data_IF_103430028120
#
_entry.id   IF_103430028120
#
_cell.length_a   1.000
_cell.length_b   1.000
_cell.length_c   1.000
_cell.angle_alpha   90.00
_cell.angle_beta   90.00
_cell.angle_gamma   90.00
#
_symmetry.space_group_name_H-M   'P 1'
#
loop_
_entity.id
_entity.type
_entity.pdbx_description
1 polymer ?
#
# COMPACT_ATOMS: atom_id res chain seq x y z
N UNK A 1 11.60 6.13 -22.39
CA UNK A 1 11.70 6.41 -20.99
C UNK A 1 10.70 6.87 -20.42
N UNK A 2 10.44 8.14 -19.61
CA UNK A 2 9.10 8.72 -19.14
C UNK A 2 7.87 8.37 -19.63
N UNK A 3 7.15 7.28 -20.44
CA UNK A 3 6.02 6.76 -20.24
C UNK A 3 6.26 5.53 -20.26
N UNK A 4 7.06 4.71 -20.10
CA UNK A 4 7.66 3.19 -19.42
C UNK A 4 7.67 3.60 -17.99
N UNK A 5 8.65 4.02 -17.60
CA UNK A 5 8.28 4.74 -15.67
C UNK A 5 7.24 4.64 -15.42
N UNK A 6 6.00 5.61 -16.05
CA UNK A 6 4.69 5.97 -15.35
C UNK A 6 4.25 4.75 -15.73
N UNK A 7 4.21 3.94 -16.89
CA UNK A 7 3.24 2.83 -16.58
C UNK A 7 3.74 1.83 -15.57
N UNK A 8 4.99 1.27 -15.71
CA UNK A 8 5.98 0.90 -14.54
C UNK A 8 5.32 1.24 -12.98
N UNK A 9 5.35 2.60 -12.94
CA UNK A 9 5.09 3.04 -11.28
C UNK A 9 3.45 2.69 -11.33
N UNK A 10 2.89 3.03 -12.43
CA UNK A 10 1.17 2.86 -11.61
C UNK A 10 0.63 1.04 -11.82
N UNK A 11 1.72 0.74 -12.41
CA UNK A 11 1.17 -1.07 -12.21
C UNK A 11 1.73 -1.65 -11.00
N UNK A 12 2.74 -1.31 -10.29
CA UNK A 12 3.59 -1.46 -9.23
C UNK A 12 2.99 -1.03 -8.41
N UNK A 13 2.64 0.14 -7.59
CA UNK A 13 1.90 0.60 -7.07
C UNK A 13 0.28 -0.12 -7.02
N UNK A 14 -0.46 -0.25 -8.30
CA UNK A 14 -1.94 -0.87 -8.34
C UNK A 14 -1.57 -1.98 -7.59
N UNK A 15 -0.34 -2.66 -7.68
CA UNK A 15 -0.03 -4.34 -7.11
C UNK A 15 0.06 -4.05 -5.91
N UNK A 16 0.63 -3.23 -5.61
CA UNK A 16 1.26 -2.94 -3.81
C UNK A 16 -0.24 -2.78 -2.64
N UNK A 17 -0.94 -1.69 -3.56
CA UNK A 17 -2.42 -1.52 -3.25
C UNK A 17 -2.84 -2.79 -2.59
N UNK A 18 -3.18 -3.45 -3.55
CA UNK A 18 -4.07 -4.94 -3.43
C UNK A 18 -3.20 -5.92 -2.30
N UNK A 19 -1.92 -6.05 -2.66
CA UNK A 19 -1.15 -6.41 -1.62
C UNK A 19 -1.35 -5.92 -0.25
N UNK A 20 -1.45 -4.67 0.01
CA UNK A 20 -2.06 -3.98 1.27
C UNK A 20 -3.28 -4.24 1.73
N UNK A 21 -4.26 -4.11 1.01
CA UNK A 21 -5.55 -5.02 0.96
C UNK A 21 -5.95 -5.75 1.47
N UNK A 22 -5.18 -7.23 1.48
CA UNK A 22 -4.88 -8.66 1.22
C UNK A 22 -4.26 -8.53 2.99
N UNK A 23 -3.28 -7.94 2.99
CA UNK A 23 -2.22 -7.94 4.42
C UNK A 23 -3.50 -7.29 5.35
N UNK A 24 -4.19 -6.06 5.14
CA UNK A 24 -5.32 -5.62 6.26
C UNK A 24 -6.41 -6.73 6.38
N UNK A 25 -6.63 -7.23 5.44
CA UNK A 25 -7.72 -8.55 5.58
C UNK A 25 -7.92 -9.34 5.83
N UNK A 26 -6.21 -9.75 5.86
CA UNK A 26 -6.07 -11.53 6.70
C UNK A 26 -5.38 -10.83 8.52
N UNK A 27 -5.18 -9.43 8.67
CA UNK A 27 -4.89 -8.93 9.74
C UNK A 27 -6.13 -8.53 10.43
N UNK A 28 -6.87 -7.97 9.60
CA UNK A 28 -8.26 -7.42 10.45
C UNK A 28 -8.80 -8.93 10.73
N UNK A 29 -9.26 -10.32 10.06
CA UNK A 29 -9.35 -11.61 10.88
C UNK A 29 -9.41 -11.71 11.73
N UNK A 30 -7.54 -12.09 12.13
CA UNK A 30 -6.90 -12.29 12.89
C UNK A 30 -7.22 -11.27 14.28
N UNK A 31 -7.47 -10.24 13.77
CA UNK A 31 -7.50 -9.16 14.93
C UNK A 31 -9.46 -9.28 15.82
N UNK A 32 -10.09 -9.66 15.03
CA UNK A 32 -11.20 -9.85 15.39
C UNK A 32 -11.27 -11.32 16.13
N UNK A 33 -10.84 -12.07 16.18
CA UNK A 33 -10.44 -13.07 17.04
C UNK A 33 -9.97 -13.41 18.50
N UNK A 34 -9.19 -11.65 19.11
CA UNK A 34 -8.61 -11.13 19.77
C UNK A 34 -9.64 -10.54 20.48
N UNK A 35 -9.07 -10.98 22.42
CA UNK A 35 -9.74 -10.02 23.00
C UNK A 35 -10.16 -8.90 23.20
N UNK A 36 -9.43 -8.23 23.01
CA UNK A 36 -8.99 -6.86 22.72
C UNK A 36 -8.87 -5.93 21.05
N UNK A 37 -9.49 -6.24 20.53
CA UNK A 37 -9.86 -6.47 19.02
C UNK A 37 -9.09 -4.81 18.83
N UNK A 38 -9.81 -3.85 19.65
CA UNK A 38 -8.81 -1.93 18.94
C UNK A 38 -7.80 -1.68 19.65
N UNK A 39 -7.28 -2.39 20.68
CA UNK A 39 -6.15 -2.25 21.44
C UNK A 39 -5.20 -3.17 20.02
N UNK A 40 -4.91 -4.10 20.09
CA UNK A 40 -4.23 -5.58 19.93
C UNK A 40 -4.30 -5.27 18.45
N UNK A 41 -5.39 -5.17 18.05
CA UNK A 41 -5.56 -5.06 16.47
C UNK A 41 -5.08 -3.93 15.93
N UNK A 42 -5.21 -2.95 16.61
CA UNK A 42 -4.71 -1.28 16.16
C UNK A 42 -3.26 -1.35 15.90
N UNK A 43 -2.92 -2.20 16.83
CA UNK A 43 -1.63 -1.80 17.19
C UNK A 43 -0.81 -2.81 15.83
N UNK A 44 -1.38 -3.48 15.67
CA UNK A 44 -0.69 -5.04 14.99
C UNK A 44 -0.74 -4.03 13.50
N UNK A 45 -2.08 -3.61 12.96
CA UNK A 45 -2.16 -3.05 11.24
C UNK A 45 -0.92 -1.56 11.83
N UNK A 46 -1.35 -1.12 12.29
CA UNK A 46 0.31 0.20 12.63
C UNK A 46 0.89 -0.13 11.90
N UNK A 47 1.87 -1.17 12.83
CA UNK A 47 3.47 -1.69 12.39
C UNK A 47 3.24 -2.36 11.82
N UNK A 48 2.20 -3.22 11.37
CA UNK A 48 2.51 -3.55 9.80
C UNK A 48 2.38 -2.84 8.27
N UNK A 49 1.42 -1.74 8.90
CA UNK A 49 1.41 -0.57 7.76
C UNK A 49 3.03 -0.09 7.56
N UNK A 50 4.00 0.08 8.87
CA UNK A 50 4.77 0.46 8.64
C UNK A 50 5.67 0.22 8.05
N UNK A 51 5.89 -1.27 8.42
CA UNK A 51 6.75 -2.61 8.21
C UNK A 51 6.41 -2.73 6.22
N UNK A 52 5.26 -2.77 6.16
CA UNK A 52 4.78 -2.82 4.39
C UNK A 52 5.28 -1.12 4.03
N UNK A 53 5.08 -0.31 4.48
CA UNK A 53 5.63 1.02 3.67
C UNK A 53 7.83 1.14 3.53
N UNK A 54 8.33 -0.18 4.35
CA UNK A 54 9.33 -0.58 4.09
C UNK A 54 9.74 -1.41 2.86
N UNK A 55 8.78 -2.40 2.63
CA UNK A 55 8.92 -3.06 1.89
C UNK A 55 8.45 -2.55 0.16
N UNK A 56 7.44 -1.18 0.31
CA UNK A 56 7.65 -0.06 -0.66
C UNK A 56 8.00 0.40 -0.67
N UNK A 57 9.18 0.80 -0.28
CA UNK A 57 10.49 1.80 -0.31
C UNK A 57 11.68 0.61 -0.72
N UNK A 58 11.70 -0.85 -0.58
CA UNK A 58 12.81 -1.30 -1.28
C UNK A 58 12.08 -1.73 -2.64
N UNK A 59 11.30 -2.04 -2.34
CA UNK A 59 10.72 -2.69 -4.25
C UNK A 59 10.45 -1.42 -5.24
N UNK A 60 10.38 -0.53 -4.99
CA UNK A 60 10.27 0.59 -5.99
C UNK A 60 11.50 1.25 -6.58
N UNK A 61 11.86 1.07 -7.73
CA UNK A 61 12.90 1.42 -8.28
C UNK A 61 12.98 3.52 -8.43
N UNK A 62 12.07 3.66 -7.71
CA UNK A 62 11.31 5.27 -8.01
C UNK A 62 11.78 5.87 -6.95
N UNK A 63 12.56 5.17 -5.88
CA UNK A 63 13.10 6.40 -4.72
C UNK A 63 14.30 7.60 -5.10
N UNK A 64 14.51 7.58 -6.01
CA UNK A 64 15.44 8.36 -6.47
C UNK A 64 14.72 10.09 -6.69
N UNK A 65 13.72 9.73 -7.76
CA UNK A 65 13.16 10.93 -8.08
C UNK A 65 12.06 11.26 -6.51
N UNK A 66 12.44 12.78 -6.28
CA UNK A 66 11.77 13.69 -5.58
C UNK A 66 9.80 13.07 -5.34
N UNK A 67 9.36 13.59 -4.06
CA UNK A 67 8.24 12.94 -3.85
C UNK A 67 7.13 14.02 -5.25
N UNK A 68 7.73 15.13 -4.93
CA UNK A 68 6.69 15.65 -6.27
C UNK A 68 7.01 15.48 -7.60
N UNK A 69 7.75 14.43 -7.84
CA UNK A 69 7.81 13.89 -9.55
C UNK A 69 6.41 13.20 -10.19
N UNK A 70 5.89 13.45 -11.42
CA UNK A 70 4.73 12.97 -11.31
C UNK A 70 4.97 11.46 -11.56
N UNK A 71 5.50 10.87 -12.07
CA UNK A 71 5.56 9.33 -11.82
C UNK A 71 5.20 9.47 -10.17
N UNK A 72 6.13 9.41 -9.07
CA UNK A 72 5.69 9.01 -7.60
C UNK A 72 4.59 9.28 -7.66
N UNK A 73 3.78 10.88 -8.26
CA UNK A 73 2.29 11.17 -7.60
C UNK A 73 1.34 10.15 -8.37
N UNK A 74 1.52 9.61 -9.53
CA UNK A 74 0.51 8.61 -10.26
C UNK A 74 0.86 7.44 -10.04
N UNK A 75 1.81 6.43 -9.31
CA UNK A 75 2.35 5.74 -8.86
C UNK A 75 0.76 5.68 -7.20
N UNK A 76 1.04 6.75 -6.21
CA UNK A 76 0.65 7.15 -5.05
C UNK A 76 -1.09 6.73 -5.46
N UNK A 77 -1.37 7.67 -6.24
CA UNK A 77 -2.76 7.19 -6.65
C UNK A 77 -3.59 6.40 -7.03
N UNK A 78 -2.43 5.85 -7.95
CA UNK A 78 -3.23 4.70 -8.16
C UNK A 78 -2.79 3.60 -7.13
N UNK A 79 -2.07 3.53 -6.10
CA UNK A 79 -1.86 2.59 -5.07
C UNK A 79 -3.46 3.10 -4.17
N UNK A 80 -3.92 4.55 -3.87
CA UNK A 80 -5.15 4.59 -3.26
C UNK A 80 -6.04 4.58 -4.18
N UNK A 81 -6.07 4.45 -5.45
CA UNK A 81 -7.19 4.04 -6.08
C UNK A 81 -7.55 3.07 -5.99
N UNK A 82 -6.99 2.06 -5.73
CA UNK A 82 -7.26 0.64 -6.04
C UNK A 82 -7.83 0.29 -4.11
N UNK A 83 -6.93 0.92 -3.28
CA UNK A 83 -7.81 0.50 -2.21
C UNK A 83 -9.12 1.00 -1.89
N UNK A 84 -9.14 2.55 -1.99
CA UNK A 84 -10.71 3.19 -1.99
C UNK A 84 -11.89 2.04 -2.75
N UNK A 85 -11.40 2.10 -4.41
CA UNK A 85 -12.21 0.90 -4.86
C UNK A 85 -12.60 0.35 -4.80
N UNK A 86 -11.81 -1.17 -4.03
CA UNK A 86 -11.92 -2.04 -3.22
C UNK A 86 -12.67 -1.68 -1.98
N UNK A 87 -13.15 -0.43 -1.30
CA UNK A 87 -13.98 -0.08 -0.24
C UNK A 87 -15.60 -0.52 -0.58
N UNK A 88 -16.09 -0.16 -2.10
CA UNK A 88 -17.11 -0.25 -3.03
C UNK A 88 -17.33 -1.02 -3.77
N UNK A 89 -16.40 -2.54 -3.71
CA UNK A 89 -17.06 -3.87 -4.09
C UNK A 89 -17.15 -4.88 -2.85
#
# INVERSE_FOLDING_TARGET
>A
MKNKDFVLSITLYAFLGYLWLLFIDHIGEIANTMDNVLIFGGIIILLGTVLFGEIVRRVTPFNEYKNSHPVKIAGFVSFGLVVVASLFV
#
